data_IF_636149379881
#
_entry.id   IF_636149379881
#
_cell.length_a   1.000
_cell.length_b   1.000
_cell.length_c   1.000
_cell.angle_alpha   90.00
_cell.angle_beta   90.00
_cell.angle_gamma   90.00
#
_symmetry.space_group_name_H-M   'P 1'
#
loop_
_entity.id
_entity.type
_entity.pdbx_description
1 polymer ?
#
# COMPACT_ATOMS: atom_id res chain seq x y z
N UNK A 1 32.14 -1.36 -11.60
CA UNK A 1 30.61 -1.85 -11.40
C UNK A 1 29.97 -0.38 -10.46
N UNK A 2 29.29 0.18 -11.18
CA UNK A 2 28.76 1.54 -9.98
C UNK A 2 28.07 0.79 -8.81
N UNK A 3 28.89 1.19 -7.31
CA UNK A 3 27.69 0.79 -5.92
C UNK A 3 26.61 1.07 -5.81
N UNK A 4 25.87 0.53 -6.49
CA UNK A 4 23.85 0.87 -6.14
C UNK A 4 24.20 1.11 -4.72
N UNK A 5 24.01 2.58 -4.32
CA UNK A 5 23.71 2.80 -3.30
C UNK A 5 22.37 2.51 -2.24
N UNK A 6 22.52 1.49 -1.79
CA UNK A 6 21.28 1.04 -0.63
C UNK A 6 20.68 2.33 0.33
N UNK A 7 19.52 2.27 0.46
CA UNK A 7 18.50 3.22 1.60
C UNK A 7 19.18 2.82 2.66
N UNK A 8 19.30 4.37 3.58
CA UNK A 8 19.12 3.34 5.58
C UNK A 8 18.02 3.13 5.73
N UNK A 9 17.91 2.78 6.91
CA UNK A 9 16.77 2.13 7.53
C UNK A 9 15.97 3.08 7.53
N UNK A 10 15.50 4.47 8.44
CA UNK A 10 15.33 5.71 8.33
C UNK A 10 14.59 5.96 6.61
N UNK A 11 15.10 6.14 5.67
CA UNK A 11 14.81 6.32 4.70
C UNK A 11 14.10 5.39 3.98
N UNK A 12 14.19 4.27 4.24
CA UNK A 12 13.01 3.28 3.67
C UNK A 12 11.73 2.86 4.51
N UNK A 13 11.64 3.10 5.62
CA UNK A 13 10.91 3.16 6.43
C UNK A 13 9.58 4.61 6.41
N UNK A 14 10.41 5.65 5.91
CA UNK A 14 9.80 6.82 5.68
C UNK A 14 9.14 6.72 3.98
N UNK A 15 9.58 5.80 3.43
CA UNK A 15 8.81 5.34 2.01
C UNK A 15 7.71 5.06 2.46
N UNK A 16 7.75 3.86 2.83
CA UNK A 16 6.75 2.66 3.04
C UNK A 16 5.78 3.21 4.27
N UNK A 17 6.22 3.93 4.98
CA UNK A 17 5.19 5.00 6.02
C UNK A 17 4.59 5.78 5.50
N UNK A 18 4.74 6.56 4.59
CA UNK A 18 4.22 7.54 3.70
C UNK A 18 3.06 6.79 3.13
N UNK A 19 3.76 5.42 2.20
CA UNK A 19 2.47 4.80 1.22
C UNK A 19 1.20 4.33 1.84
N UNK A 20 1.64 3.73 2.85
CA UNK A 20 0.42 3.23 4.40
C UNK A 20 -0.42 4.23 4.57
N UNK A 21 0.48 4.99 5.48
CA UNK A 21 -0.44 6.49 6.08
C UNK A 21 -0.87 7.53 4.55
N UNK A 22 -0.94 7.28 3.86
CA UNK A 22 -1.31 8.26 3.31
C UNK A 22 -2.66 7.44 2.22
N UNK A 23 -2.41 5.72 2.54
CA UNK A 23 -3.67 5.59 2.03
C UNK A 23 -4.86 4.96 3.66
N UNK A 24 -4.43 5.30 4.69
CA UNK A 24 -4.94 5.31 6.09
C UNK A 24 -5.58 6.37 5.93
N UNK A 25 -5.41 7.74 5.54
CA UNK A 25 -5.97 8.51 6.16
C UNK A 25 -7.34 9.06 5.04
N UNK A 26 -7.44 8.68 3.89
CA UNK A 26 -8.17 8.82 2.86
C UNK A 26 -9.71 7.75 3.21
N UNK A 27 -8.97 6.45 3.34
CA UNK A 27 -10.01 5.50 4.44
C UNK A 27 -10.67 5.30 5.30
N UNK A 28 -10.19 5.97 6.15
CA UNK A 28 -10.35 6.38 7.77
C UNK A 28 -11.53 7.31 7.32
N UNK A 29 -11.60 8.55 6.87
CA UNK A 29 -12.58 9.40 5.79
C UNK A 29 -13.86 8.93 5.59
N UNK A 30 -13.24 7.65 4.82
CA UNK A 30 -14.77 7.01 4.00
C UNK A 30 -15.04 6.40 5.33
N UNK A 31 -14.63 5.59 6.11
CA UNK A 31 -15.05 4.92 7.40
C UNK A 31 -15.85 5.55 8.44
N UNK A 32 -15.21 6.72 8.30
CA UNK A 32 -16.13 7.90 9.34
C UNK A 32 -17.70 7.75 8.83
N UNK A 33 -17.57 8.50 7.32
CA UNK A 33 -18.43 8.28 6.58
C UNK A 33 -19.58 7.48 6.57
N UNK A 34 -19.15 6.49 6.73
CA UNK A 34 -20.58 5.16 6.43
C UNK A 34 -20.56 4.32 7.73
N UNK A 35 -19.54 4.12 8.65
CA UNK A 35 -19.53 3.48 9.83
C UNK A 35 -19.96 4.24 10.83
N UNK A 36 -19.97 5.67 10.79
CA UNK A 36 -20.34 6.33 11.78
C UNK A 36 -19.11 6.01 13.05
N UNK A 37 -19.62 5.72 14.79
CA UNK A 37 -19.43 5.79 15.45
C UNK A 37 -18.82 4.03 15.32
N UNK A 38 -18.56 3.32 14.62
CA UNK A 38 -18.18 2.18 14.48
C UNK A 38 -17.31 2.26 13.62
N UNK A 39 -16.49 3.59 13.10
CA UNK A 39 -15.22 2.97 11.80
C UNK A 39 -14.05 2.81 12.71
N UNK A 40 -13.92 2.59 14.09
CA UNK A 40 -13.04 2.68 14.76
C UNK A 40 -12.22 0.83 14.52
N UNK A 41 -13.52 0.36 14.99
CA UNK A 41 -13.78 -1.47 14.49
C UNK A 41 -13.09 -1.65 13.20
N UNK A 42 -13.93 -1.22 12.09
CA UNK A 42 -13.15 -1.25 10.54
C UNK A 42 -11.49 -1.19 10.89
N UNK A 43 -11.02 -0.28 10.80
CA UNK A 43 -10.13 0.31 11.18
C UNK A 43 -8.57 -0.48 12.18
N UNK A 44 -9.74 -1.03 13.49
CA UNK A 44 -8.55 -2.55 14.05
C UNK A 44 -8.75 -3.55 12.67
N UNK A 45 -9.76 -3.99 12.01
CA UNK A 45 -9.01 -4.95 11.74
C UNK A 45 -8.34 -4.92 10.29
N UNK A 46 -8.45 -3.67 9.65
CA UNK A 46 -7.65 -3.50 8.91
C UNK A 46 -5.69 -3.47 9.43
N UNK A 47 -5.86 -3.17 10.53
CA UNK A 47 -4.36 -2.79 11.10
C UNK A 47 -4.21 -4.53 11.73
N UNK A 48 -5.13 -4.92 11.91
CA UNK A 48 -4.71 -6.42 12.18
C UNK A 48 -4.00 -7.36 10.95
N UNK A 49 -5.17 -6.92 10.54
CA UNK A 49 -5.04 -7.62 9.13
C UNK A 49 -2.98 -7.49 8.30
N UNK A 50 -2.69 -5.65 8.25
CA UNK A 50 -1.49 -5.91 8.11
C UNK A 50 -0.57 -5.81 9.03
N UNK A 51 -0.97 -6.27 10.38
CA UNK A 51 0.32 -6.73 11.26
C UNK A 51 0.40 -8.18 11.07
N UNK A 52 -0.61 -8.63 10.26
CA UNK A 52 -0.31 -10.33 9.88
C UNK A 52 0.91 -10.84 8.96
N UNK A 53 0.59 -9.51 8.16
CA UNK A 53 1.59 -9.68 6.90
C UNK A 53 2.52 -9.15 6.92
N UNK A 54 3.20 -8.34 8.32
CA UNK A 54 4.70 -7.60 8.59
C UNK A 54 5.26 -9.04 8.71
N UNK A 55 4.97 -10.50 9.11
CA UNK A 55 5.81 -11.69 8.67
C UNK A 55 5.84 -12.26 7.78
N UNK A 56 5.05 -12.26 6.73
CA UNK A 56 4.97 -12.83 5.79
C UNK A 56 6.39 -11.71 4.80
N UNK A 57 6.11 -10.58 4.47
CA UNK A 57 6.97 -9.83 4.24
C UNK A 57 8.57 -9.87 4.21
N UNK A 58 8.48 -9.71 6.10
CA UNK A 58 10.14 -10.13 6.31
C UNK A 58 10.72 -11.51 6.11
N UNK A 59 10.04 -12.23 6.07
CA UNK A 59 10.10 -14.14 5.58
C UNK A 59 10.80 -13.69 3.78
N UNK A 60 9.96 -13.30 3.22
CA UNK A 60 9.50 -13.20 1.97
C UNK A 60 11.10 -11.97 1.25
N UNK A 61 11.20 -10.92 1.56
CA UNK A 61 12.15 -10.00 1.65
C UNK A 61 13.27 -10.80 1.81
N UNK A 62 13.46 -11.42 3.18
CA UNK A 62 14.74 -11.74 3.58
C UNK A 62 14.93 -13.12 2.85
N UNK A 63 14.46 -13.69 2.08
CA UNK A 63 14.49 -14.77 1.29
C UNK A 63 15.25 -14.58 -0.25
N UNK A 64 14.32 -13.41 -0.62
CA UNK A 64 14.59 -13.09 -2.28
C UNK A 64 14.94 -11.42 -2.04
N UNK A 65 15.78 -10.85 -1.46
CA UNK A 65 16.43 -9.36 -2.15
C UNK A 65 16.61 -9.10 -3.13
N UNK A 66 15.49 -9.16 -3.84
CA UNK A 66 15.32 -8.20 -5.47
C UNK A 66 14.52 -7.38 -5.33
N UNK A 67 15.35 -6.48 -6.33
CA UNK A 67 14.55 -4.98 -6.65
C UNK A 67 13.44 -5.20 -7.32
N UNK A 68 12.05 -5.85 -6.89
CA UNK A 68 10.79 -6.05 -7.44
C UNK A 68 9.82 -6.60 -6.96
N UNK A 69 9.69 -6.13 -5.47
CA UNK A 69 8.46 -6.53 -5.07
C UNK A 69 8.03 -7.98 -4.70
N UNK A 70 6.36 -7.69 -4.49
CA UNK A 70 5.53 -8.96 -4.80
C UNK A 70 5.98 -10.06 -6.35
N UNK A 71 6.30 -9.33 -7.41
CA UNK A 71 6.09 -9.84 -8.78
C UNK A 71 7.03 -10.59 -8.78
N UNK A 72 8.68 -9.90 -8.45
CA UNK A 72 9.81 -10.64 -8.52
C UNK A 72 9.74 -11.98 -7.26
N UNK A 73 9.13 -11.87 -6.02
CA UNK A 73 8.86 -12.84 -5.63
C UNK A 73 7.91 -14.17 -6.14
N UNK A 74 6.91 -14.01 -6.35
CA UNK A 74 5.76 -14.57 -7.42
C UNK A 74 6.14 -14.89 -8.38
N UNK A 75 7.26 -14.42 -9.35
CA UNK A 75 8.05 -14.84 -10.39
C UNK A 75 9.11 -16.00 -10.09
N UNK A 76 9.61 -15.28 -9.15
CA UNK A 76 10.59 -16.84 -8.67
C UNK A 76 9.94 -17.79 -7.65
N UNK A 77 8.61 -18.17 -7.50
CA UNK A 77 8.37 -18.90 -6.26
C UNK A 77 6.97 -19.38 -6.84
N UNK A 78 6.71 -18.75 -8.07
CA UNK A 78 5.33 -19.64 -8.78
C UNK A 78 5.45 -19.95 -10.50
N UNK A 79 4.61 -19.79 -11.13
CA UNK A 79 4.37 -19.30 -12.55
C UNK A 79 4.44 -18.43 -13.15
N UNK A 80 5.11 -18.52 -14.52
CA UNK A 80 5.51 -17.01 -15.04
C UNK A 80 4.13 -16.37 -15.18
N UNK A 81 2.56 -17.03 -15.31
CA UNK A 81 1.46 -16.89 -16.16
C UNK A 81 0.88 -16.21 -14.66
N UNK A 82 0.93 -17.11 -13.58
CA UNK A 82 0.19 -16.75 -11.75
C UNK A 82 1.13 -15.55 -11.98
N UNK A 83 2.15 -15.04 -12.01
CA UNK A 83 3.02 -14.31 -11.33
C UNK A 83 2.60 -12.80 -12.53
N UNK A 84 2.23 -13.12 -13.43
CA UNK A 84 1.69 -11.71 -14.46
C UNK A 84 0.38 -11.34 -13.96
N UNK A 85 -0.51 -12.86 -13.64
CA UNK A 85 -1.83 -12.13 -13.89
C UNK A 85 -2.22 -11.66 -11.87
N UNK A 86 -0.76 -12.11 -10.87
CA UNK A 86 -1.06 -11.63 -9.35
C UNK A 86 -0.47 -9.94 -10.05
N UNK A 87 0.28 -9.63 -10.60
CA UNK A 87 0.97 -8.47 -11.31
C UNK A 87 0.07 -7.33 -11.74
N UNK A 88 -1.22 -7.91 -12.47
CA UNK A 88 -1.91 -7.03 -13.17
C UNK A 88 -3.02 -6.59 -12.23
N UNK A 89 -3.44 -7.86 -11.18
CA UNK A 89 -4.69 -7.68 -10.02
C UNK A 89 -3.93 -6.45 -9.02
N UNK A 90 -2.68 -6.45 -9.26
CA UNK A 90 -1.85 -5.62 -8.40
C UNK A 90 -1.97 -3.97 -8.88
N UNK A 91 -1.39 -3.92 -10.14
CA UNK A 91 -1.54 -2.76 -11.21
C UNK A 91 -2.86 -1.94 -11.09
N UNK A 92 -4.04 -3.31 -11.75
CA UNK A 92 -5.40 -2.53 -11.31
C UNK A 92 -6.13 -1.84 -10.11
N UNK A 93 -5.35 -2.64 -8.87
CA UNK A 93 -5.34 -1.87 -7.70
C UNK A 93 -4.66 -0.37 -7.12
N UNK A 94 -3.98 -0.73 -8.09
CA UNK A 94 -3.16 0.39 -7.58
C UNK A 94 -3.44 1.49 -8.21
N UNK A 95 -3.94 1.37 -9.36
CA UNK A 95 -5.05 2.75 -10.37
C UNK A 95 -6.03 2.86 -10.13
N UNK A 96 -6.97 2.04 -8.93
CA UNK A 96 -8.13 2.76 -8.44
C UNK A 96 -7.96 3.22 -7.59
N UNK A 97 -6.86 3.07 -6.27
CA UNK A 97 -6.16 3.53 -5.33
C UNK A 97 -5.72 4.99 -5.76
N UNK A 98 -5.30 5.13 -6.77
CA UNK A 98 -4.53 6.63 -7.65
C UNK A 98 -6.09 7.67 -7.69
N UNK A 99 -6.76 6.76 -8.38
CA UNK A 99 -8.23 7.44 -9.11
C UNK A 99 -8.79 7.91 -7.49
N UNK A 100 -9.39 7.18 -6.50
CA UNK A 100 -9.90 7.95 -5.63
C UNK A 100 -8.78 8.97 -4.94
N UNK A 101 -8.20 8.39 -4.56
CA UNK A 101 -6.84 9.47 -3.87
C UNK A 101 -6.99 10.95 -4.85
N UNK A 102 -6.77 11.02 -6.03
CA UNK A 102 -7.10 11.85 -6.79
C UNK A 102 -8.41 12.61 -6.66
N UNK A 103 -9.47 12.03 -6.67
CA UNK A 103 -11.00 12.39 -6.89
C UNK A 103 -10.93 13.25 -5.03
N UNK A 104 -10.42 12.72 -4.06
CA UNK A 104 -10.89 13.03 -2.75
C UNK A 104 -9.92 14.30 -2.44
N UNK A 105 -8.55 14.37 -3.18
CA UNK A 105 -8.06 15.72 -3.24
C UNK A 105 -8.76 16.89 -3.57
N UNK A 106 -9.23 16.31 -4.99
CA UNK A 106 -10.05 17.42 -5.83
C UNK A 106 -11.56 18.16 -4.79
N UNK A 107 -11.97 17.32 -3.76
CA UNK A 107 -12.99 17.23 -2.75
C UNK A 107 -12.58 18.39 -1.83
N UNK A 108 -11.28 18.10 -1.40
CA UNK A 108 -10.39 18.51 -0.51
C UNK A 108 -10.47 20.35 -0.86
N UNK A 109 -9.83 20.09 -2.34
CA UNK A 109 -9.36 21.38 -2.64
C UNK A 109 -10.89 22.35 -2.76
N UNK A 110 -11.88 21.82 -3.27
CA UNK A 110 -13.48 22.47 -3.91
C UNK A 110 -13.99 22.82 -2.36
N UNK A 111 -14.05 21.67 -1.21
CA UNK A 111 -14.14 22.67 -0.13
C UNK A 111 -13.81 23.79 0.38
N UNK A 112 -12.39 23.86 0.21
CA UNK A 112 -11.75 24.68 0.43
C UNK A 112 -12.03 26.31 -0.30
N UNK A 113 -12.06 25.85 -1.71
CA UNK A 113 -12.16 27.80 -2.38
C UNK A 113 -13.81 27.67 -2.32
N UNK A 114 -14.62 26.76 -1.86
CA UNK A 114 -16.27 27.36 -1.41
C UNK A 114 -16.91 27.90 -0.31
N UNK A 115 -15.57 27.91 0.64
CA UNK A 115 -16.03 29.15 1.73
C UNK A 115 -15.31 30.59 1.54
#
# INVERSE_FOLDING_TARGET
MSQTKKLNELAATAICGNDISSSCLYVSALAIIYAGQYAWLSLLIVAGVLFLFRRIYGEVVGALPLNGGAYNALLNTTSKFTASLAATLTLLSYMATAVISASEAMHYVHSIWHE
#
